data_IF_062794351040
#
_entry.id   IF_062794351040
#
_cell.length_a   1.000
_cell.length_b   1.000
_cell.length_c   1.000
_cell.angle_alpha   90.00
_cell.angle_beta   90.00
_cell.angle_gamma   90.00
#
_symmetry.space_group_name_H-M   'P 1'
#
loop_
_entity.id
_entity.type
_entity.pdbx_description
1 polymer ?
#
# COMPACT_ATOMS: atom_id res chain seq x y z
N UNK A 1 -6.64 9.06 -35.32
CA UNK A 1 -6.02 10.19 -34.41
C UNK A 1 -6.81 10.36 -33.21
N UNK A 2 -8.33 9.57 -33.20
CA UNK A 2 -8.67 10.14 -31.77
C UNK A 2 -8.18 8.69 -30.74
N UNK A 3 -7.79 7.56 -31.52
CA UNK A 3 -7.30 6.82 -30.47
C UNK A 3 -6.04 6.78 -29.84
N UNK A 4 -5.34 7.70 -30.35
CA UNK A 4 -4.08 7.95 -29.54
C UNK A 4 -4.51 8.37 -27.87
N UNK A 5 -5.80 9.20 -27.72
CA UNK A 5 -6.15 10.17 -26.23
C UNK A 5 -6.76 8.85 -25.88
N UNK A 6 -7.64 7.81 -26.07
CA UNK A 6 -8.08 6.77 -25.42
C UNK A 6 -6.86 5.93 -24.79
N UNK A 7 -5.70 5.76 -25.56
CA UNK A 7 -4.57 4.88 -25.02
C UNK A 7 -3.89 5.74 -23.71
N UNK A 8 -3.66 6.97 -23.74
CA UNK A 8 -3.09 8.00 -23.21
C UNK A 8 -4.33 8.02 -21.34
N UNK A 9 -5.45 7.93 -21.76
CA UNK A 9 -6.35 7.96 -20.65
C UNK A 9 -5.98 6.65 -19.64
N UNK A 10 -6.03 5.56 -20.69
CA UNK A 10 -5.97 4.11 -19.69
C UNK A 10 -4.43 3.95 -18.71
N UNK A 11 -3.50 5.15 -19.25
CA UNK A 11 -2.32 4.90 -18.75
C UNK A 11 -2.53 5.80 -17.81
N UNK A 12 -3.11 6.95 -17.32
CA UNK A 12 -3.27 8.18 -16.59
C UNK A 12 -4.29 7.00 -15.31
N UNK A 13 -5.13 6.53 -15.81
CA UNK A 13 -6.09 5.51 -14.58
C UNK A 13 -5.14 4.72 -14.37
N UNK A 14 -3.79 3.95 -15.04
CA UNK A 14 -3.51 2.54 -13.84
C UNK A 14 -2.37 3.19 -13.33
N UNK A 15 -1.98 4.46 -13.37
CA UNK A 15 -1.08 5.18 -12.42
C UNK A 15 -1.56 5.54 -11.20
N UNK A 16 -3.17 5.63 -10.65
CA UNK A 16 -3.74 6.22 -9.63
C UNK A 16 -3.91 4.64 -8.16
N UNK A 17 -3.35 3.82 -9.09
CA UNK A 17 -3.18 3.00 -7.67
C UNK A 17 -1.88 2.44 -7.06
N UNK A 18 -2.05 2.52 -5.55
CA UNK A 18 -0.79 2.75 -4.70
C UNK A 18 0.15 1.02 -5.08
N UNK A 19 1.37 1.29 -4.60
CA UNK A 19 2.22 0.01 -5.45
C UNK A 19 3.00 -0.30 -3.52
N UNK A 20 2.67 -1.91 -3.09
CA UNK A 20 3.11 -2.15 -2.26
C UNK A 20 4.23 -3.55 -2.27
N UNK A 21 4.83 -2.93 -1.87
CA UNK A 21 6.22 -4.45 -1.49
C UNK A 21 6.36 -4.48 -0.33
N UNK A 22 7.08 -6.16 0.35
CA UNK A 22 7.63 -6.17 1.17
C UNK A 22 8.80 -7.18 0.97
N UNK A 23 9.78 -7.18 2.20
CA UNK A 23 10.98 -7.21 2.47
C UNK A 23 10.97 -8.13 3.61
N UNK A 24 11.10 -9.26 4.11
CA UNK A 24 11.14 -10.46 2.88
C UNK A 24 9.70 -10.82 2.35
N UNK A 25 9.72 -11.34 1.57
CA UNK A 25 8.07 -11.65 0.92
C UNK A 25 7.34 -12.76 2.08
N UNK A 26 8.16 -13.41 2.69
CA UNK A 26 8.34 -14.56 3.47
C UNK A 26 9.02 -14.60 4.70
N UNK A 27 8.65 -14.73 5.91
CA UNK A 27 9.32 -15.13 7.03
C UNK A 27 9.40 -15.96 7.57
N UNK A 28 10.21 -16.54 9.01
CA UNK A 28 9.57 -17.10 10.42
C UNK A 28 8.96 -16.25 11.03
N UNK A 29 8.17 -17.15 11.61
CA UNK A 29 7.31 -16.67 13.29
C UNK A 29 8.13 -15.29 13.80
N UNK A 30 8.00 -14.59 14.20
CA UNK A 30 8.53 -13.78 15.24
C UNK A 30 9.86 -13.09 14.61
N UNK A 31 10.04 -13.13 13.01
CA UNK A 31 10.94 -12.56 11.96
C UNK A 31 10.26 -10.89 11.52
N UNK A 32 11.20 -10.21 11.66
CA UNK A 32 11.04 -8.58 10.69
C UNK A 32 10.80 -8.70 9.45
N UNK A 33 9.85 -7.70 9.50
CA UNK A 33 9.65 -7.11 7.48
C UNK A 33 9.83 -5.75 7.49
N UNK A 34 10.30 -5.52 6.41
CA UNK A 34 10.08 -4.03 5.93
C UNK A 34 9.08 -3.90 5.10
N UNK A 35 8.29 -2.86 5.35
CA UNK A 35 6.79 -2.50 4.35
C UNK A 35 7.25 -1.43 3.50
N UNK A 36 6.58 -1.03 2.36
CA UNK A 36 6.85 -0.13 1.76
C UNK A 36 6.02 0.24 0.87
N UNK A 37 4.80 1.18 1.31
CA UNK A 37 3.99 1.45 0.11
C UNK A 37 4.12 2.91 -0.19
N UNK A 38 4.18 2.61 -1.49
CA UNK A 38 4.18 4.17 -2.68
C UNK A 38 2.99 4.41 -2.99
N UNK A 39 2.67 6.00 -3.00
CA UNK A 39 1.35 6.36 -2.95
C UNK A 39 1.72 7.18 -3.98
N UNK A 40 0.68 7.46 -5.53
CA UNK A 40 0.49 8.28 -6.73
C UNK A 40 0.18 9.49 -6.10
N UNK A 41 0.77 10.70 -5.90
CA UNK A 41 0.58 11.76 -6.28
C UNK A 41 -1.09 12.51 -6.56
N UNK A 42 -1.30 12.87 -5.90
CA UNK A 42 -3.05 13.50 -5.80
C UNK A 42 -3.79 14.40 -4.75
N UNK A 43 -4.64 15.44 -5.56
CA UNK A 43 -4.61 16.49 -4.77
C UNK A 43 -5.98 15.80 -3.50
N UNK A 44 -6.60 14.72 -3.80
CA UNK A 44 -7.52 14.11 -2.86
C UNK A 44 -7.49 13.32 -2.17
N UNK A 45 -5.81 13.00 -1.83
CA UNK A 45 -5.17 12.14 -1.13
C UNK A 45 -5.61 13.00 0.54
N UNK A 46 -5.69 11.64 1.32
CA UNK A 46 -5.86 11.98 2.87
C UNK A 46 -5.43 11.26 3.93
N UNK A 47 -5.41 10.40 3.77
CA UNK A 47 -4.91 9.40 4.41
C UNK A 47 -3.90 8.47 3.91
N UNK A 48 -3.14 7.54 4.34
CA UNK A 48 -2.66 5.78 3.85
C UNK A 48 -2.70 4.94 4.83
N UNK A 49 -2.96 3.77 4.78
CA UNK A 49 -3.41 2.73 5.77
C UNK A 49 -2.58 1.63 5.36
N UNK A 50 -1.49 1.14 5.81
CA UNK A 50 -1.33 0.06 5.48
C UNK A 50 -0.92 -1.22 6.65
N UNK A 51 -0.15 -2.84 6.59
CA UNK A 51 0.02 -3.12 7.59
C UNK A 51 -0.74 -4.72 7.36
N UNK A 52 -0.59 -5.43 8.37
CA UNK A 52 -1.62 -6.62 8.23
C UNK A 52 -3.17 -6.24 8.91
N UNK A 53 -3.80 -7.39 8.15
CA UNK A 53 -5.41 -7.16 8.56
C UNK A 53 -5.31 -7.57 9.89
N UNK A 54 -5.19 -8.52 10.44
CA UNK A 54 -4.96 -9.17 11.84
C UNK A 54 -3.75 -9.11 12.76
N UNK A 55 -3.27 -8.18 12.59
CA UNK A 55 -2.20 -7.86 13.28
C UNK A 55 -2.09 -7.12 13.69
N UNK A 56 -1.29 -5.88 13.03
CA UNK A 56 -0.91 -4.93 13.08
C UNK A 56 -1.17 -3.67 11.38
N UNK A 57 -1.35 -2.15 11.87
CA UNK A 57 -1.53 -1.75 10.69
C UNK A 57 -0.96 -0.23 11.35
N UNK A 58 -0.31 0.47 10.45
CA UNK A 58 0.34 1.84 10.36
C UNK A 58 -0.80 2.95 9.77
N UNK A 59 -1.06 4.22 10.26
CA UNK A 59 -1.82 5.35 9.15
C UNK A 59 -1.29 6.63 9.65
N UNK A 60 -0.91 7.31 8.34
CA UNK A 60 -0.16 8.58 7.72
C UNK A 60 -1.11 9.34 6.98
N UNK A 61 -1.61 10.62 7.98
CA UNK A 61 -2.36 11.66 7.30
C UNK A 61 -1.39 12.04 6.21
N UNK A 62 -2.34 12.11 5.19
CA UNK A 62 -1.66 13.10 3.87
C UNK A 62 -2.28 14.37 3.04
N UNK A 63 -1.46 15.39 2.75
CA UNK A 63 -1.79 16.13 2.28
C UNK A 63 -1.70 16.88 1.27
N UNK A 64 -2.51 16.00 0.07
CA UNK A 64 -2.95 15.79 -1.16
C UNK A 64 -1.51 15.81 -1.59
N UNK A 65 -1.43 16.93 -2.56
CA UNK A 65 0.30 16.22 -3.83
C UNK A 65 1.76 16.93 -2.69
N UNK A 66 1.58 17.57 -1.36
CA UNK A 66 2.42 17.88 -0.89
C UNK A 66 3.34 16.52 -0.31
N UNK A 67 2.49 15.94 0.17
CA UNK A 67 2.81 14.38 0.69
C UNK A 67 3.54 13.77 0.20
N UNK A 68 5.12 12.96 1.06
CA UNK A 68 5.59 11.87 0.97
C UNK A 68 4.98 10.87 -0.41
N UNK A 69 5.85 10.35 -1.15
CA UNK A 69 5.35 9.57 -2.08
C UNK A 69 5.50 8.06 -1.62
N UNK A 70 6.54 7.76 -0.51
CA UNK A 70 6.88 6.41 0.05
C UNK A 70 6.87 6.78 1.27
N UNK A 71 6.45 5.54 1.61
CA UNK A 71 5.41 5.15 3.39
C UNK A 71 6.30 4.15 3.44
N UNK A 72 7.26 4.05 4.44
CA UNK A 72 8.15 2.72 4.70
C UNK A 72 7.69 2.50 6.43
N UNK A 73 7.50 1.26 6.78
CA UNK A 73 7.22 0.56 8.42
C UNK A 73 8.17 -0.67 8.27
N UNK A 74 8.81 -0.61 9.36
CA UNK A 74 9.93 -1.94 10.13
C UNK A 74 8.65 -2.75 10.96
N UNK A 75 7.93 -3.49 10.74
CA UNK A 75 7.25 -4.23 12.31
C UNK A 75 8.37 -5.53 12.50
N UNK A 76 8.25 -5.91 13.50
CA UNK A 76 9.00 -7.25 14.60
C UNK A 76 8.01 -7.80 14.80
N UNK A 77 8.86 -9.13 14.79
CA UNK A 77 7.44 -10.03 15.70
C UNK A 77 6.67 -10.83 14.62
N UNK A 78 6.73 -10.65 13.59
CA UNK A 78 5.51 -11.28 12.82
C UNK A 78 4.61 -12.14 13.61
N UNK A 79 3.47 -12.53 13.96
CA UNK A 79 2.71 -13.67 14.30
C UNK A 79 2.55 -14.68 13.34
N UNK A 80 1.89 -15.69 13.64
CA UNK A 80 1.41 -16.83 12.83
C UNK A 80 0.43 -16.54 11.58
N UNK A 81 -0.31 -15.65 11.95
CA UNK A 81 -1.56 -15.17 11.28
C UNK A 81 -1.71 -13.84 11.42
N UNK A 82 -1.10 -13.33 10.88
CA UNK A 82 -0.92 -11.58 10.86
C UNK A 82 -2.40 -11.39 9.71
N UNK A 83 -2.73 -11.69 8.77
CA UNK A 83 -4.00 -11.77 7.62
C UNK A 83 -3.16 -11.06 6.33
N UNK A 84 -3.44 -10.34 5.90
CA UNK A 84 -3.19 -9.95 4.29
C UNK A 84 -2.74 -8.74 4.69
N UNK A 85 -1.74 -8.68 3.85
CA UNK A 85 -0.95 -7.53 3.71
C UNK A 85 -1.59 -6.90 2.53
N UNK A 86 -1.82 -5.18 3.18
CA UNK A 86 -2.35 -4.19 2.27
C UNK A 86 -2.10 -2.95 2.23
N UNK A 87 -2.00 -2.14 1.52
CA UNK A 87 -1.86 -0.82 2.09
C UNK A 87 -3.44 -0.40 0.78
N UNK A 88 -4.37 0.63 1.94
CA UNK A 88 -5.14 1.86 1.60
C UNK A 88 -5.00 2.90 1.67
N UNK A 89 -5.33 3.85 0.57
CA UNK A 89 -5.26 5.31 0.15
C UNK A 89 -6.68 5.73 0.14
N UNK A 90 -6.77 6.63 1.35
CA UNK A 90 -7.92 6.97 1.65
C UNK A 90 -8.57 8.73 0.67
N UNK A 91 -9.14 8.82 -0.24
CA UNK A 91 -9.55 9.97 -0.40
C UNK A 91 -10.71 10.58 -0.41
N UNK A 92 -10.68 11.62 -0.37
CA UNK A 92 -11.46 13.01 -0.29
C UNK A 92 -12.90 12.47 -0.65
N UNK A 93 -12.90 12.32 -2.22
CA UNK A 93 -13.87 11.68 -2.99
C UNK A 93 -14.67 10.88 -2.68
N UNK A 94 -14.05 10.04 -1.81
CA UNK A 94 -15.01 8.47 -1.78
C UNK A 94 -14.04 7.64 -2.51
N UNK A 95 -13.50 7.83 -3.29
CA UNK A 95 -13.06 6.65 -4.16
C UNK A 95 -11.57 6.16 -3.58
N UNK A 96 -11.38 5.79 -2.35
CA UNK A 96 -10.38 5.27 -1.92
C UNK A 96 -9.93 3.90 -3.01
N UNK A 97 -8.47 3.79 -3.06
CA UNK A 97 -7.93 2.82 -3.86
C UNK A 97 -6.86 1.80 -2.56
N UNK A 98 -7.31 0.44 -3.20
CA UNK A 98 -6.57 -0.87 -2.12
C UNK A 98 -5.75 -1.23 -2.94
N UNK A 99 -4.77 -2.41 -2.40
CA UNK A 99 -3.75 -3.14 -3.14
C UNK A 99 -3.55 -4.01 -1.81
N UNK A 100 -3.59 -5.58 -1.89
CA UNK A 100 -2.78 -6.72 -1.36
C UNK A 100 -2.15 -7.59 -1.91
N UNK A 101 -1.20 -7.66 -1.22
CA UNK A 101 -0.32 -8.75 -1.30
C UNK A 101 -0.17 -9.67 -0.70
N UNK A 102 0.15 -10.94 -1.48
CA UNK A 102 0.55 -12.16 -0.44
C UNK A 102 1.67 -12.04 0.69
N UNK A 103 1.44 -12.97 1.25
CA UNK A 103 2.41 -12.94 2.16
C UNK A 103 2.37 -13.99 3.41
N UNK A 104 3.37 -14.58 3.34
CA UNK A 104 3.58 -15.85 4.15
C UNK A 104 4.57 -15.91 5.27
N UNK A 105 3.89 -16.66 6.42
CA UNK A 105 4.59 -16.68 7.62
C UNK A 105 4.70 -18.54 7.87
N UNK A 106 6.21 -18.96 7.84
CA UNK A 106 6.63 -20.28 8.24
C UNK A 106 7.28 -20.60 9.66
N UNK A 107 6.92 -21.79 10.12
CA UNK A 107 7.17 -22.30 11.68
C UNK A 107 5.94 -21.88 12.57
N UNK A 108 4.64 -21.98 11.78
CA UNK A 108 3.59 -21.90 12.73
C UNK A 108 3.35 -23.56 12.95
#
# INVERSE_FOLDING_TARGET
MKWFIMTLALIVAAAEDPMLSVIPHATVVGGNVRITCRVPRNPKNRAVVFGFEDWTTTSRQLYGEESPITHQILFEGVPCDPGELFCTVLRADGKDRKVVVPFKVVGC
#
